data_IF_359679123231
#
_entry.id   IF_359679123231
#
_cell.length_a   1.000
_cell.length_b   1.000
_cell.length_c   1.000
_cell.angle_alpha   90.00
_cell.angle_beta   90.00
_cell.angle_gamma   90.00
#
_symmetry.space_group_name_H-M   'P 1'
#
loop_
_entity.id
_entity.type
_entity.pdbx_description
1 polymer ?
#
# COMPACT_ATOMS: atom_id res chain seq x y z
N UNK A 1 -0.24 -4.76 -18.82
CA UNK A 1 -0.70 -4.23 -17.50
C UNK A 1 -0.48 -2.30 -17.94
N UNK A 2 -1.87 -1.62 -17.86
CA UNK A 2 -1.88 -0.07 -17.97
C UNK A 2 -0.98 0.20 -16.42
N UNK A 3 0.29 0.57 -16.82
CA UNK A 3 1.26 1.08 -15.51
C UNK A 3 0.43 2.62 -14.74
N UNK A 4 -0.54 2.69 -14.13
CA UNK A 4 -0.98 3.98 -13.91
C UNK A 4 -0.25 4.94 -13.35
N UNK A 5 0.29 6.23 -13.89
CA UNK A 5 1.76 6.97 -13.09
C UNK A 5 1.46 6.86 -11.40
N UNK A 6 2.65 6.68 -11.03
CA UNK A 6 2.75 6.93 -9.41
C UNK A 6 1.87 7.86 -8.94
N UNK A 7 1.26 8.04 -7.65
CA UNK A 7 -0.32 8.68 -7.44
C UNK A 7 1.11 10.24 -7.37
N UNK A 8 2.20 10.57 -7.06
CA UNK A 8 3.17 11.67 -6.63
C UNK A 8 3.27 12.05 -8.33
N UNK A 9 2.88 11.59 -9.20
CA UNK A 9 3.22 11.95 -10.64
C UNK A 9 1.27 12.28 -11.46
N UNK A 10 0.26 12.33 -10.40
CA UNK A 10 -0.68 12.36 -11.24
C UNK A 10 -0.60 13.85 -11.11
N UNK A 11 -1.21 13.97 -12.37
CA UNK A 11 -1.57 15.86 -12.70
C UNK A 11 -2.10 16.61 -11.75
N UNK A 12 -3.14 16.16 -10.38
CA UNK A 12 -3.98 16.75 -9.55
C UNK A 12 -2.97 16.89 -8.13
N UNK A 13 -1.66 16.42 -8.01
CA UNK A 13 -1.18 15.45 -7.35
C UNK A 13 -0.47 17.19 -6.33
N UNK A 14 -0.04 18.20 -7.30
CA UNK A 14 0.83 19.46 -6.25
C UNK A 14 -1.01 20.22 -6.39
N UNK A 15 -1.55 20.28 -6.82
CA UNK A 15 -3.11 20.99 -6.92
C UNK A 15 -4.14 20.70 -5.93
N UNK A 16 -4.31 19.70 -6.19
CA UNK A 16 -5.08 18.91 -4.59
C UNK A 16 -4.58 18.19 -3.78
N UNK A 17 -4.05 16.35 -4.37
CA UNK A 17 -3.87 15.68 -3.24
C UNK A 17 -2.82 15.97 -2.40
N UNK A 18 -1.48 16.65 -2.80
CA UNK A 18 -0.82 16.87 -1.35
C UNK A 18 -1.29 17.65 -1.07
N UNK A 19 -2.11 18.99 -0.87
CA UNK A 19 -2.47 19.81 -0.10
C UNK A 19 -3.91 19.36 1.17
N UNK A 20 -4.56 18.40 0.46
CA UNK A 20 -5.40 17.57 1.57
C UNK A 20 -4.59 16.34 2.04
N UNK A 21 -3.76 15.95 1.60
CA UNK A 21 -2.71 15.01 2.51
C UNK A 21 -2.27 15.67 3.68
N UNK A 22 -1.56 17.01 3.45
CA UNK A 22 -0.71 17.77 4.46
C UNK A 22 -1.65 18.11 5.49
N UNK A 23 -2.81 18.84 5.03
CA UNK A 23 -4.01 18.72 5.96
C UNK A 23 -4.48 17.71 6.82
N UNK A 24 -4.31 16.73 6.48
CA UNK A 24 -4.88 15.28 6.56
C UNK A 24 -3.94 14.83 7.88
N UNK A 25 -2.56 15.35 7.71
CA UNK A 25 -1.45 14.67 8.63
C UNK A 25 -1.50 15.94 9.50
N UNK A 26 -1.57 16.82 8.99
CA UNK A 26 -1.88 18.23 10.61
C UNK A 26 -3.08 18.05 11.48
N UNK A 27 -3.74 17.38 10.85
CA UNK A 27 -5.49 17.42 11.62
C UNK A 27 -5.11 16.26 12.76
N UNK A 28 -4.50 15.23 12.07
CA UNK A 28 -4.45 13.87 12.92
C UNK A 28 -2.92 13.61 13.69
N UNK A 29 -2.46 15.03 13.72
CA UNK A 29 -1.11 15.29 14.93
C UNK A 29 0.08 14.29 14.20
N UNK A 30 0.05 14.39 12.91
CA UNK A 30 1.34 13.31 12.04
C UNK A 30 2.30 13.56 11.21
N UNK A 31 2.13 14.58 11.18
CA UNK A 31 2.99 15.58 10.52
C UNK A 31 4.84 15.34 10.25
N UNK A 32 5.31 14.87 11.56
CA UNK A 32 6.55 14.20 11.51
C UNK A 32 6.93 13.28 10.99
N UNK A 33 5.57 12.56 10.17
CA UNK A 33 6.11 11.19 8.59
C UNK A 33 6.29 11.36 7.77
N UNK A 34 7.83 11.22 7.39
CA UNK A 34 8.17 11.36 5.75
C UNK A 34 7.58 10.10 5.21
N UNK A 35 5.81 10.61 4.25
CA UNK A 35 5.17 9.05 3.94
C UNK A 35 5.77 8.88 2.64
N UNK A 36 6.36 8.30 1.99
CA UNK A 36 6.86 7.84 0.58
C UNK A 36 4.89 6.92 0.30
N UNK A 37 4.00 8.01 -0.51
CA UNK A 37 3.29 7.50 -1.06
C UNK A 37 2.93 6.97 -1.98
N UNK A 38 3.91 6.32 -2.46
CA UNK A 38 3.80 6.21 -3.82
C UNK A 38 4.22 4.02 -3.60
N UNK A 39 5.21 4.21 -2.49
CA UNK A 39 5.52 2.83 -1.78
C UNK A 39 4.26 2.57 -1.22
N UNK A 40 3.39 3.04 -0.99
CA UNK A 40 2.46 2.89 0.70
C UNK A 40 1.17 2.34 -0.98
N UNK A 41 1.25 3.22 -1.81
CA UNK A 41 0.24 2.71 -2.92
C UNK A 41 0.17 1.60 -3.96
N UNK A 42 1.71 1.36 -4.18
CA UNK A 42 2.30 0.03 -4.30
C UNK A 42 1.82 -1.62 -3.68
N UNK A 43 2.22 -1.24 -2.68
CA UNK A 43 1.69 -2.39 -1.68
C UNK A 43 0.27 -2.92 -1.45
N UNK A 44 -0.01 -1.24 -1.31
CA UNK A 44 -1.62 -1.37 -1.26
C UNK A 44 -2.30 -2.17 -2.94
N UNK A 45 -1.59 -2.03 -3.90
CA UNK A 45 -2.02 -2.47 -5.27
C UNK A 45 -1.73 -3.58 -5.14
N UNK A 46 -0.68 -4.31 -4.83
CA UNK A 46 -0.56 -6.01 -4.57
C UNK A 46 -1.05 -6.72 -3.71
N UNK A 47 -1.73 -6.18 -2.74
CA UNK A 47 -2.84 -6.72 -1.97
C UNK A 47 -4.44 -6.41 -2.64
N UNK A 48 -4.27 -5.27 -3.17
CA UNK A 48 -5.62 -5.39 -3.51
C UNK A 48 -5.63 -6.81 -5.01
N UNK A 49 -4.74 -6.67 -5.46
CA UNK A 49 -4.50 -8.02 -6.78
C UNK A 49 -4.55 -9.37 -5.82
N UNK A 50 -3.62 -9.82 -4.80
CA UNK A 50 -3.32 -10.64 -4.21
C UNK A 50 -3.94 -11.41 -3.80
N UNK A 51 -5.04 -10.57 -2.64
CA UNK A 51 -5.27 -10.96 -1.63
C UNK A 51 -6.78 -10.48 -2.38
N UNK A 52 -7.69 -9.17 -2.05
CA UNK A 52 -8.86 -8.19 -2.37
C UNK A 52 -8.54 -7.14 -2.11
N UNK A 53 -9.84 -6.33 -2.60
CA UNK A 53 -9.64 -5.01 -2.87
C UNK A 53 -9.68 -4.61 -1.55
N UNK A 54 -10.62 -4.67 -0.58
CA UNK A 54 -11.10 -4.20 0.84
C UNK A 54 -9.85 -4.89 1.77
N UNK A 55 -8.91 -5.42 1.35
CA UNK A 55 -7.40 -5.56 2.59
C UNK A 55 -6.73 -4.46 2.26
N UNK A 56 -6.61 -3.62 1.49
CA UNK A 56 -5.66 -2.63 1.00
C UNK A 56 -5.66 -1.44 1.96
N UNK A 57 -6.86 -1.25 2.46
CA UNK A 57 -6.82 -0.03 3.38
C UNK A 57 -6.24 -1.08 5.08
N UNK A 58 -6.90 -1.86 5.24
CA UNK A 58 -6.44 -2.94 6.52
C UNK A 58 -4.86 -3.09 6.67
N UNK A 59 -4.24 -3.28 5.25
CA UNK A 59 -2.80 -3.69 5.52
C UNK A 59 -2.27 -2.20 5.60
N UNK A 60 -2.77 -1.26 4.68
CA UNK A 60 -2.15 0.42 4.79
C UNK A 60 -2.03 0.69 6.52
N UNK A 61 -3.48 0.40 6.74
CA UNK A 61 -3.03 0.77 8.62
C UNK A 61 -2.16 0.07 9.69
N UNK A 62 -2.54 -1.35 9.06
CA UNK A 62 -1.46 -2.35 9.78
C UNK A 62 -0.18 -1.75 9.83
N UNK A 63 0.55 -1.17 8.19
CA UNK A 63 1.90 -0.83 7.90
C UNK A 63 2.19 0.71 8.45
N UNK A 64 1.37 1.34 8.89
CA UNK A 64 1.08 2.36 10.03
C UNK A 64 1.47 2.35 11.51
N UNK A 65 0.51 1.04 11.69
CA UNK A 65 0.67 0.76 13.06
C UNK A 65 1.98 0.21 13.62
N UNK A 66 2.69 -0.77 12.30
CA UNK A 66 3.69 -0.82 12.56
C UNK A 66 5.32 0.13 12.54
N UNK A 67 5.22 1.28 11.61
CA UNK A 67 6.09 2.22 11.55
C UNK A 67 5.91 2.81 12.35
N UNK A 68 4.80 2.99 13.69
CA UNK A 68 4.34 4.08 14.64
C UNK A 68 5.49 3.14 15.78
N UNK A 69 5.51 1.53 16.19
CA UNK A 69 6.28 0.60 16.58
C UNK A 69 8.05 0.73 16.37
N UNK A 70 8.01 1.91 15.46
CA UNK A 70 9.38 2.16 14.95
C UNK A 70 9.76 0.68 14.16
N UNK A 71 9.16 0.18 13.40
CA UNK A 71 10.04 -0.58 11.80
C UNK A 71 10.06 0.54 10.79
N UNK A 72 10.53 0.36 9.76
CA UNK A 72 10.53 1.32 8.36
C UNK A 72 9.52 0.72 7.88
N UNK A 73 9.14 2.01 6.88
CA UNK A 73 8.50 1.74 5.99
C UNK A 73 8.42 0.78 4.99
N UNK A 74 9.75 0.52 4.32
CA UNK A 74 9.92 -0.22 3.09
C UNK A 74 9.67 -2.03 3.76
N UNK A 75 10.50 -1.55 5.25
CA UNK A 75 10.32 -3.52 5.76
C UNK A 75 8.85 -4.00 5.92
N UNK A 76 7.92 -3.16 6.59
CA UNK A 76 6.19 -3.17 6.52
C UNK A 76 5.86 -3.46 5.53
N UNK A 77 5.91 -2.56 4.78
CA UNK A 77 5.56 -3.12 3.14
C UNK A 77 6.09 -4.43 2.58
N UNK A 78 7.28 -4.53 2.56
CA UNK A 78 7.98 -5.61 2.25
C UNK A 78 7.31 -7.21 2.93
N UNK A 79 7.30 -7.08 4.29
CA UNK A 79 6.55 -7.91 4.88
C UNK A 79 4.98 -8.50 4.26
N UNK A 80 4.30 -7.27 4.26
CA UNK A 80 2.80 -7.15 3.82
C UNK A 80 2.96 -8.14 1.98
N UNK A 81 3.81 -7.88 1.19
CA UNK A 81 3.97 -7.91 0.03
C UNK A 81 4.40 -9.36 0.25
N UNK A 82 5.08 -9.83 0.85
CA UNK A 82 5.76 -11.50 1.25
C UNK A 82 4.70 -12.01 1.01
N UNK A 83 3.51 -11.81 1.90
CA UNK A 83 2.43 -12.53 2.78
C UNK A 83 1.29 -12.43 1.26
N UNK A 84 1.49 -11.43 0.33
CA UNK A 84 0.46 -11.64 -0.63
C UNK A 84 1.26 -12.53 -1.87
N UNK A 85 2.10 -12.56 -2.00
CA UNK A 85 3.11 -13.58 -2.71
C UNK A 85 2.74 -15.17 -2.14
N UNK A 86 2.89 -15.38 -1.54
CA UNK A 86 3.06 -16.50 -0.18
C UNK A 86 1.31 -17.30 -0.76
N UNK A 87 0.44 -16.67 -0.37
CA UNK A 87 -1.06 -16.55 -0.65
C UNK A 87 -1.62 -16.80 -2.34
N UNK A 88 -0.89 -16.24 -3.28
CA UNK A 88 -0.92 -16.09 -4.75
C UNK A 88 -0.70 -17.67 -5.09
N UNK A 89 0.60 -17.85 -4.60
CA UNK A 89 1.21 -19.14 -5.25
C UNK A 89 0.42 -20.58 -4.19
N UNK A 90 -0.07 -20.15 -2.83
CA UNK A 90 -0.83 -21.23 -2.29
C UNK A 90 -2.53 -21.40 -3.25
N UNK A 91 -2.67 -20.30 -4.07
CA UNK A 91 -3.82 -20.62 -5.11
C UNK A 91 -3.62 -21.20 -5.96
N UNK A 92 -2.47 -20.81 -6.38
CA UNK A 92 -2.01 -21.80 -8.28
C UNK A 92 -1.60 -23.13 -7.63
N UNK A 93 -1.49 -23.35 -6.04
CA UNK A 93 -1.08 -24.80 -6.38
C UNK A 93 -2.70 -25.50 -6.15
N UNK A 94 -3.45 -24.82 -5.29
CA UNK A 94 -4.97 -25.12 -5.36
C UNK A 94 -5.86 -25.60 -6.67
N UNK A 95 -5.49 -24.81 -7.85
CA UNK A 95 -5.76 -25.32 -8.51
C UNK A 95 -5.43 -26.61 -9.67
N UNK A 96 -6.28 -27.89 -9.80
CA UNK A 96 -6.13 -29.10 -10.62
C UNK A 96 -5.91 -28.56 -11.86
N UNK A 97 -5.18 -28.84 -13.03
CA UNK A 97 -4.80 -28.81 -14.20
C UNK A 97 -6.52 -28.36 -15.30
N UNK A 98 -6.76 -27.91 -15.44
CA UNK A 98 -8.14 -28.08 -16.62
C UNK A 98 -8.05 -28.67 -17.64
N UNK A 99 -7.88 -29.76 -17.45
CA UNK A 99 -7.67 -31.08 -18.69
C UNK A 99 -9.19 -30.60 -19.76
#
# INVERSE_FOLDING_TARGET
MSSRPPVTQQADWESDLLPWMRRTAEELDVGGVDLDVDRVHLMTGAVAEGVQRSMAPISAFLVGAAVARGASLEEACAAVEGLCAERVGLTARRCPPRG
#
